data_IF_691817846382
#
_entry.id   IF_691817846382
#
_cell.length_a   1.000
_cell.length_b   1.000
_cell.length_c   1.000
_cell.angle_alpha   90.00
_cell.angle_beta   90.00
_cell.angle_gamma   90.00
#
_symmetry.space_group_name_H-M   'P 1'
#
loop_
_entity.id
_entity.type
_entity.pdbx_description
1 polymer ?
#
# COMPACT_ATOMS: atom_id res chain seq x y z
N UNK A 1 -5.59 -13.81 -5.24
CA UNK A 1 -5.33 -12.70 -5.78
C UNK A 1 -5.59 -12.75 -7.20
N UNK A 2 -6.51 -11.58 -7.56
CA UNK A 2 -6.63 -11.48 -9.07
C UNK A 2 -6.60 -9.89 -9.05
N UNK A 3 -5.56 -9.86 -10.43
CA UNK A 3 -5.29 -8.46 -10.80
C UNK A 3 -6.20 -7.62 -11.30
N UNK A 4 -7.21 -6.46 -11.17
CA UNK A 4 -7.77 -5.80 -12.65
C UNK A 4 -6.86 -4.78 -13.37
N UNK A 5 -6.14 -4.31 -13.00
CA UNK A 5 -5.08 -3.80 -13.49
C UNK A 5 -5.53 -2.28 -13.48
N UNK A 6 -5.21 -1.24 -13.99
CA UNK A 6 -5.71 0.34 -14.25
C UNK A 6 -7.26 0.47 -14.51
N UNK A 7 -8.03 1.13 -13.76
CA UNK A 7 -8.76 1.65 -13.61
C UNK A 7 -9.39 2.95 -13.47
N UNK A 8 -10.63 3.28 -14.17
CA UNK A 8 -11.20 5.41 -14.17
C UNK A 8 -11.96 5.35 -13.23
N UNK A 9 -12.23 6.40 -11.86
CA UNK A 9 -12.65 7.08 -11.51
C UNK A 9 -12.97 8.34 -11.91
N UNK A 10 -14.41 8.66 -11.36
CA UNK A 10 -14.60 10.03 -11.25
C UNK A 10 -14.44 11.12 -9.79
N UNK A 11 -14.12 9.84 -8.47
CA UNK A 11 -14.39 9.97 -7.26
C UNK A 11 -12.60 9.19 -7.24
N UNK A 12 -12.02 9.52 -5.92
CA UNK A 12 -11.23 9.20 -5.58
C UNK A 12 -11.73 7.30 -4.39
N UNK A 13 -10.89 6.83 -4.82
CA UNK A 13 -11.44 5.34 -4.48
C UNK A 13 -11.19 5.01 -2.41
N UNK A 14 -11.45 4.50 -2.05
CA UNK A 14 -11.20 3.93 -1.05
C UNK A 14 -9.81 2.96 -0.90
N UNK A 15 -8.49 3.49 -0.53
CA UNK A 15 -7.52 2.07 -0.29
C UNK A 15 -7.53 0.61 -0.10
N UNK A 16 -8.59 0.65 0.55
CA UNK A 16 -9.28 -1.06 0.94
C UNK A 16 -10.72 -1.16 1.10
N UNK A 17 -11.52 -1.72 0.03
CA UNK A 17 -12.45 -1.93 0.87
C UNK A 17 -13.32 -3.67 0.95
N UNK A 18 -13.61 -3.78 1.99
CA UNK A 18 -14.37 -5.09 2.27
C UNK A 18 -15.36 -5.35 1.78
N UNK A 19 -16.13 -6.01 0.50
CA UNK A 19 -17.39 -6.80 0.90
C UNK A 19 -17.45 -7.95 1.26
N UNK A 20 -18.89 -8.76 1.13
CA UNK A 20 -19.34 -10.05 1.89
C UNK A 20 -17.62 -11.00 1.66
N UNK A 21 -17.39 -11.00 0.66
CA UNK A 21 -16.62 -12.33 -0.01
C UNK A 21 -15.09 -12.02 -0.62
N UNK A 22 -15.14 -10.60 -0.60
CA UNK A 22 -13.91 -10.37 -1.06
C UNK A 22 -12.88 -8.84 -0.40
N UNK A 23 -12.19 -8.57 -0.39
CA UNK A 23 -10.85 -7.31 -0.09
C UNK A 23 -10.49 -6.66 -1.52
N UNK A 24 -10.91 -5.91 -1.78
CA UNK A 24 -10.45 -5.21 -2.75
C UNK A 24 -9.25 -3.62 -2.60
N UNK A 25 -8.47 -3.82 -3.31
CA UNK A 25 -7.06 -2.58 -2.38
C UNK A 25 -6.93 -1.87 -3.80
N UNK A 26 -7.23 -0.60 -3.50
CA UNK A 26 -6.82 0.16 -4.89
C UNK A 26 -5.21 0.79 -4.50
N UNK A 27 -4.78 1.00 -5.57
CA UNK A 27 -3.39 1.34 -5.16
C UNK A 27 -2.58 2.59 -6.51
N UNK A 28 -1.49 2.86 -6.41
CA UNK A 28 -1.14 3.99 -7.10
C UNK A 28 -2.46 5.21 -7.96
N UNK A 29 -3.09 5.42 -6.78
CA UNK A 29 -4.39 5.98 -6.88
C UNK A 29 -3.23 7.70 -7.59
N UNK A 30 -3.73 8.39 -8.89
CA UNK A 30 -3.44 9.66 -9.37
C UNK A 30 -4.57 10.30 -10.20
N UNK A 31 -4.60 11.79 -10.10
CA UNK A 31 -5.76 12.40 -11.00
C UNK A 31 -5.07 12.15 -12.58
N UNK A 32 -5.30 11.83 -13.70
CA UNK A 32 -4.90 11.96 -15.15
C UNK A 32 -6.02 12.94 -15.53
N UNK A 33 -5.37 14.07 -16.61
CA UNK A 33 -6.10 15.23 -16.71
C UNK A 33 -6.35 14.23 -18.62
N UNK A 34 -7.94 13.97 -18.94
CA UNK A 34 -7.88 13.12 -20.63
C UNK A 34 -8.69 14.64 -20.98
N UNK A 35 -8.19 14.46 -21.94
CA UNK A 35 -8.49 16.15 -23.27
C UNK A 35 -9.08 15.30 -24.71
N UNK A 36 -10.34 14.90 -25.39
CA UNK A 36 -11.14 14.58 -25.94
C UNK A 36 -11.36 15.74 -26.55
N UNK A 37 -12.21 15.16 -28.12
CA UNK A 37 -13.15 16.37 -28.30
C UNK A 37 -14.22 17.09 -27.66
N UNK A 38 -14.47 16.27 -26.83
CA UNK A 38 -15.63 16.95 -25.23
C UNK A 38 -15.03 17.84 -24.77
N UNK A 39 -14.05 18.03 -24.67
CA UNK A 39 -12.91 19.07 -23.55
C UNK A 39 -12.74 18.47 -22.95
N UNK A 40 -11.65 18.86 -21.53
CA UNK A 40 -10.74 18.54 -20.62
C UNK A 40 -11.30 18.52 -19.86
N UNK A 41 -11.36 16.45 -18.93
CA UNK A 41 -11.71 16.54 -17.97
C UNK A 41 -10.92 15.68 -16.67
N UNK A 42 -10.48 15.96 -15.55
CA UNK A 42 -9.87 15.58 -14.52
C UNK A 42 -10.78 13.69 -14.38
N UNK A 43 -9.88 12.84 -14.58
CA UNK A 43 -10.29 11.89 -13.84
C UNK A 43 -9.49 11.18 -13.04
N UNK A 44 -9.80 10.19 -12.36
CA UNK A 44 -8.98 9.18 -11.08
C UNK A 44 -8.56 7.78 -11.99
N UNK A 45 -6.97 7.80 -11.74
CA UNK A 45 -6.64 6.65 -12.34
C UNK A 45 -6.37 5.66 -11.51
N UNK A 46 -6.05 4.63 -10.85
CA UNK A 46 -5.64 3.53 -9.99
C UNK A 46 -5.44 2.11 -10.46
N UNK A 47 -4.67 1.39 -9.76
CA UNK A 47 -4.62 -0.02 -9.99
C UNK A 47 -5.86 -0.72 -8.69
N UNK A 48 -6.46 -1.67 -9.50
CA UNK A 48 -7.74 -2.71 -8.16
C UNK A 48 -7.01 -3.88 -8.56
N UNK A 49 -6.80 -4.19 -7.09
CA UNK A 49 -6.76 -5.73 -7.25
C UNK A 49 -7.67 -6.24 -5.89
N UNK A 50 -7.81 -7.29 -6.62
CA UNK A 50 -8.56 -8.18 -5.40
C UNK A 50 -8.40 -9.27 -4.61
N UNK A 51 -8.90 -9.66 -4.16
CA UNK A 51 -8.20 -10.24 -2.95
C UNK A 51 -9.19 -11.61 -1.89
N UNK A 52 -9.07 -12.95 -2.08
CA UNK A 52 -9.57 -13.81 -0.86
C UNK A 52 -9.55 -13.42 0.32
N UNK A 53 -10.26 -13.06 1.40
CA UNK A 53 -9.99 -12.63 2.80
C UNK A 53 -9.06 -13.05 3.26
N UNK A 54 -8.96 -14.58 3.25
CA UNK A 54 -8.15 -15.68 4.47
C UNK A 54 -6.96 -14.99 3.34
N UNK A 55 -6.42 -14.71 1.91
CA UNK A 55 -4.85 -14.56 1.38
C UNK A 55 -4.91 -13.03 1.56
N UNK A 56 -5.72 -12.50 1.88
CA UNK A 56 -5.56 -10.43 2.44
C UNK A 56 -4.94 -11.10 3.86
N UNK A 57 -5.68 -11.53 4.69
CA UNK A 57 -4.92 -11.73 5.84
C UNK A 57 -3.70 -12.46 6.23
N UNK A 58 -3.71 -13.36 5.74
CA UNK A 58 -2.00 -13.81 5.66
C UNK A 58 -1.30 -12.95 5.30
N UNK A 59 -1.04 -12.42 3.87
CA UNK A 59 -0.05 -11.10 3.48
C UNK A 59 -0.20 -10.15 4.60
N UNK A 60 -1.20 -9.42 5.38
CA UNK A 60 -0.94 -9.02 6.47
C UNK A 60 -0.34 -9.31 7.38
N UNK A 61 -0.09 -10.48 8.19
CA UNK A 61 0.05 -10.99 9.02
C UNK A 61 1.58 -11.44 8.69
N UNK A 62 2.38 -11.36 7.36
CA UNK A 62 4.05 -12.30 6.75
C UNK A 62 4.17 -10.48 6.94
N UNK A 63 3.57 -9.19 6.37
CA UNK A 63 3.76 -8.21 6.49
C UNK A 63 4.46 -7.15 7.85
N UNK A 64 3.17 -7.88 9.01
CA UNK A 64 3.71 -7.40 10.11
C UNK A 64 4.76 -8.16 10.59
N UNK A 65 5.01 -9.19 10.22
CA UNK A 65 5.99 -10.09 11.29
C UNK A 65 7.58 -9.26 10.22
N UNK A 66 7.74 -9.25 9.24
CA UNK A 66 8.50 -8.36 8.81
C UNK A 66 8.55 -7.14 9.20
N UNK A 67 7.95 -6.61 9.15
CA UNK A 67 7.95 -5.05 9.84
C UNK A 67 8.65 -4.99 11.42
N UNK A 68 7.81 -6.14 12.21
CA UNK A 68 8.14 -6.34 13.63
C UNK A 68 10.07 -6.61 13.74
N UNK A 69 10.06 -7.65 12.82
CA UNK A 69 12.10 -7.78 12.71
C UNK A 69 12.80 -6.29 12.31
N UNK A 70 12.07 -6.18 11.15
CA UNK A 70 12.71 -4.76 10.45
C UNK A 70 12.95 -3.77 12.01
N UNK A 71 11.85 -3.79 12.83
CA UNK A 71 11.98 -2.69 13.90
C UNK A 71 13.19 -3.21 14.71
N UNK A 72 13.25 -4.60 15.04
CA UNK A 72 13.82 -5.16 15.97
C UNK A 72 15.46 -4.75 15.98
N UNK A 73 15.57 -4.98 14.62
CA UNK A 73 17.15 -5.22 13.63
C UNK A 73 17.21 -3.50 13.81
N UNK A 74 16.77 -2.31 12.93
CA UNK A 74 16.67 -0.97 13.32
C UNK A 74 17.53 -0.48 15.01
N UNK A 75 16.64 -1.08 16.19
CA UNK A 75 16.56 -0.93 17.83
C UNK A 75 17.97 -1.04 18.04
N UNK A 76 18.34 -2.26 17.79
CA UNK A 76 19.66 -3.42 17.83
C UNK A 76 20.98 -2.54 17.04
N UNK A 77 20.76 -2.12 15.94
CA UNK A 77 21.71 -1.22 15.38
C UNK A 77 22.26 0.46 16.05
N UNK A 78 20.68 0.57 16.23
CA UNK A 78 21.03 1.88 17.59
C UNK A 78 21.88 2.07 18.65
N UNK A 79 20.74 0.44 19.23
CA UNK A 79 21.86 0.35 20.12
C UNK A 79 23.56 0.16 20.20
N UNK A 80 24.06 -0.21 19.12
CA UNK A 80 25.45 -0.30 18.97
C UNK A 80 26.17 1.25 18.45
N UNK A 81 24.87 1.66 17.59
CA UNK A 81 25.66 3.37 18.24
C UNK A 81 25.53 4.08 19.47
N UNK A 82 24.83 3.75 19.84
CA UNK A 82 24.76 4.60 20.98
C UNK A 82 26.06 3.89 21.86
N UNK A 83 26.29 2.77 21.88
CA UNK A 83 27.43 1.89 22.63
C UNK A 83 28.75 3.08 22.04
N UNK A 84 28.80 3.22 21.01
CA UNK A 84 30.04 3.28 20.23
C UNK A 84 30.24 5.06 20.48
N UNK A 85 29.23 5.85 20.52
CA UNK A 85 29.47 7.09 20.48
C UNK A 85 30.08 7.35 22.03
N UNK A 86 29.37 6.42 22.96
CA UNK A 86 29.49 6.50 24.42
C UNK A 86 30.83 6.15 24.96
N UNK A 87 31.48 5.23 24.02
CA UNK A 87 32.98 4.33 24.57
C UNK A 87 34.07 5.67 23.61
N UNK A 88 33.82 6.76 23.09
CA UNK A 88 34.92 7.41 22.67
C UNK A 88 34.74 8.83 23.44
N UNK A 89 34.22 8.96 24.86
CA UNK A 89 34.45 10.21 25.42
C UNK A 89 35.15 9.22 26.67
#
# INVERSE_FOLDING_TARGET
MILHGIVRGTEVPEPVIVDEFSVWVSENIQEVVVQDEQGERSEIEFTLTQYEKDEYIKSLIEANQEFELDITNTQLALCDVYELLTATV
#
